data_IF_165886109032
#
_entry.id   IF_165886109032
#
_cell.length_a   1.000
_cell.length_b   1.000
_cell.length_c   1.000
_cell.angle_alpha   90.00
_cell.angle_beta   90.00
_cell.angle_gamma   90.00
#
_symmetry.space_group_name_H-M   'P 1'
#
loop_
_entity.id
_entity.type
_entity.pdbx_description
1 polymer ?
#
# COMPACT_ATOMS: atom_id res chain seq x y z
N UNK A 1 -40.10 22.07 -5.05
CA UNK A 1 -39.13 22.12 -6.09
C UNK A 1 -38.35 20.65 -5.39
N UNK A 2 -38.24 19.87 -6.80
CA UNK A 2 -37.72 18.55 -6.49
C UNK A 2 -36.43 19.14 -6.79
N UNK A 3 -34.99 18.74 -5.74
CA UNK A 3 -33.99 18.98 -6.04
C UNK A 3 -33.39 17.51 -7.13
N UNK A 4 -32.20 17.93 -7.91
CA UNK A 4 -32.18 16.84 -8.74
C UNK A 4 -30.45 16.82 -8.17
N UNK A 5 -30.69 15.71 -7.76
CA UNK A 5 -29.66 14.69 -6.93
C UNK A 5 -28.46 14.39 -8.43
N UNK A 6 -27.64 15.40 -8.64
CA UNK A 6 -26.44 15.28 -9.29
C UNK A 6 -26.42 13.23 -9.75
N UNK A 7 -26.42 12.86 -10.87
CA UNK A 7 -26.54 11.65 -11.50
C UNK A 7 -25.00 10.64 -11.15
N UNK A 8 -25.14 10.53 -9.87
CA UNK A 8 -23.76 9.61 -9.47
C UNK A 8 -23.90 8.31 -10.25
N UNK A 9 -22.88 8.17 -11.51
CA UNK A 9 -22.92 7.77 -12.25
C UNK A 9 -22.27 5.97 -11.88
N UNK A 10 -21.86 6.18 -10.45
CA UNK A 10 -21.70 5.24 -9.39
C UNK A 10 -21.09 5.90 -8.21
N UNK A 11 -21.39 5.46 -7.36
CA UNK A 11 -21.01 6.00 -5.69
C UNK A 11 -19.69 5.65 -5.26
N UNK A 12 -19.24 4.03 -6.27
CA UNK A 12 -18.04 3.55 -5.81
C UNK A 12 -16.59 4.02 -6.99
N UNK A 13 -17.35 4.36 -8.03
CA UNK A 13 -16.30 4.55 -9.02
C UNK A 13 -15.81 6.00 -9.22
N UNK A 14 -16.84 7.10 -8.81
CA UNK A 14 -16.19 8.54 -8.99
C UNK A 14 -14.87 8.49 -7.90
N UNK A 15 -15.16 8.19 -6.40
CA UNK A 15 -13.90 8.41 -5.92
C UNK A 15 -12.21 8.12 -6.19
N UNK A 16 -12.80 6.12 -6.79
CA UNK A 16 -11.85 6.26 -7.39
C UNK A 16 -11.09 6.22 -8.45
N UNK A 17 -11.66 6.85 -9.24
CA UNK A 17 -11.25 7.77 -10.34
C UNK A 17 -10.68 9.06 -9.73
N UNK A 18 -11.44 9.78 -9.34
CA UNK A 18 -10.68 10.84 -8.38
C UNK A 18 -9.17 10.46 -7.76
N UNK A 19 -9.32 9.48 -7.36
CA UNK A 19 -7.65 9.47 -5.99
C UNK A 19 -6.93 8.80 -7.26
N UNK A 20 -7.22 7.87 -8.50
CA UNK A 20 -6.65 7.25 -9.82
C UNK A 20 -6.16 8.66 -10.20
N UNK A 21 -7.23 9.52 -10.56
CA UNK A 21 -6.19 10.75 -11.53
C UNK A 21 -5.31 11.58 -10.59
N UNK A 22 -6.00 12.12 -9.32
CA UNK A 22 -4.80 12.33 -8.57
C UNK A 22 -3.04 11.85 -8.74
N UNK A 23 -3.22 10.77 -8.24
CA UNK A 23 -2.10 10.00 -8.30
C UNK A 23 -1.29 10.49 -9.50
N UNK A 24 -1.93 10.00 -10.73
CA UNK A 24 -1.14 9.83 -12.10
C UNK A 24 -1.15 11.48 -12.65
N UNK A 25 -1.77 12.39 -11.98
CA UNK A 25 -1.54 13.93 -12.60
C UNK A 25 -0.29 14.47 -11.09
N UNK A 26 0.02 13.80 -10.30
CA UNK A 26 1.64 13.74 -9.24
C UNK A 26 2.32 13.08 -9.54
N UNK A 27 2.43 11.87 -10.44
CA UNK A 27 3.34 11.22 -11.04
C UNK A 27 3.76 11.89 -12.27
N UNK A 28 3.00 12.40 -13.27
CA UNK A 28 3.54 13.26 -14.38
C UNK A 28 4.27 14.60 -14.29
N UNK A 29 3.58 15.08 -13.03
CA UNK A 29 4.26 16.36 -12.26
C UNK A 29 5.71 16.06 -11.93
N UNK A 30 6.01 14.80 -11.41
CA UNK A 30 7.33 14.26 -10.84
C UNK A 30 8.27 13.87 -11.97
N UNK A 31 7.62 13.45 -12.94
CA UNK A 31 8.64 12.99 -14.50
C UNK A 31 8.46 14.04 -15.58
N UNK A 32 8.09 15.43 -15.23
CA UNK A 32 8.22 16.49 -16.31
C UNK A 32 10.06 16.69 -15.75
N UNK A 33 10.45 16.85 -17.02
CA UNK A 33 12.17 17.20 -16.92
C UNK A 33 12.67 18.97 -16.39
N UNK A 34 11.50 19.57 -16.43
CA UNK A 34 11.72 20.93 -15.62
C UNK A 34 11.14 20.98 -14.07
N UNK A 35 10.82 19.85 -13.67
CA UNK A 35 10.62 20.28 -12.39
C UNK A 35 11.10 18.77 -11.59
N UNK A 36 11.78 18.12 -11.99
CA UNK A 36 12.30 16.82 -11.51
C UNK A 36 13.10 17.03 -10.12
N UNK A 37 12.09 16.57 -9.50
CA UNK A 37 12.71 16.95 -7.95
C UNK A 37 13.82 15.28 -7.57
N UNK A 38 15.02 16.20 -6.80
CA UNK A 38 15.48 14.94 -6.30
C UNK A 38 14.69 13.68 -6.16
N UNK A 39 15.94 12.53 -6.27
CA UNK A 39 15.20 11.31 -6.14
C UNK A 39 14.75 10.94 -4.41
N UNK A 40 15.63 11.56 -3.48
CA UNK A 40 15.18 11.62 -2.10
C UNK A 40 13.69 12.40 -1.92
N UNK A 41 13.36 13.31 -2.57
CA UNK A 41 12.73 13.84 -1.84
C UNK A 41 10.92 13.20 -2.97
N UNK A 42 10.79 12.09 -3.76
CA UNK A 42 9.98 11.49 -4.16
C UNK A 42 9.07 10.54 -3.47
N UNK A 43 7.63 10.61 -3.71
CA UNK A 43 6.90 10.16 -2.54
C UNK A 43 7.25 8.69 -2.55
N UNK A 44 7.74 8.07 -3.85
CA UNK A 44 8.09 6.77 -4.35
C UNK A 44 8.88 6.25 -3.49
N UNK A 45 10.08 6.99 -2.86
CA UNK A 45 10.98 6.54 -2.03
C UNK A 45 10.57 6.49 -0.91
N UNK A 46 9.64 7.25 -0.30
CA UNK A 46 8.85 6.82 0.82
C UNK A 46 8.14 5.75 1.07
N UNK A 47 7.32 5.62 -0.18
CA UNK A 47 6.72 4.53 -0.35
C UNK A 47 7.20 3.17 -0.13
N UNK A 48 8.42 2.89 -0.92
CA UNK A 48 9.19 2.16 -0.97
C UNK A 48 9.66 1.68 0.78
N UNK A 49 10.12 2.45 0.91
CA UNK A 49 10.74 2.18 2.60
C UNK A 49 9.57 1.85 4.11
N UNK A 50 8.15 2.37 3.49
CA UNK A 50 7.06 1.96 4.03
C UNK A 50 6.87 0.13 3.62
N UNK A 51 6.62 -0.21 2.56
CA UNK A 51 6.68 -1.89 2.11
C UNK A 51 7.87 -2.61 2.70
N UNK A 52 9.14 -1.97 2.62
CA UNK A 52 10.07 -2.28 3.39
C UNK A 52 10.42 -2.83 4.77
N UNK A 53 9.84 -1.47 5.15
CA UNK A 53 9.30 -1.79 6.91
C UNK A 53 8.30 -2.74 7.05
N UNK A 54 7.06 -2.71 6.32
CA UNK A 54 6.41 -3.36 7.05
C UNK A 54 6.70 -4.90 6.84
N UNK A 55 7.44 -5.01 5.62
CA UNK A 55 7.92 -6.53 5.19
C UNK A 55 9.22 -7.34 6.21
N UNK A 56 10.10 -6.25 7.01
CA UNK A 56 10.90 -6.70 7.62
C UNK A 56 10.24 -6.77 8.94
N UNK A 57 9.45 -6.04 9.39
CA UNK A 57 8.00 -6.74 10.55
C UNK A 57 7.53 -7.57 10.23
N UNK A 58 6.65 -7.98 9.33
CA UNK A 58 6.51 -9.66 8.83
C UNK A 58 7.03 -10.24 9.05
N UNK A 59 8.49 -9.76 8.48
CA UNK A 59 9.97 -11.38 8.74
C UNK A 59 9.95 -11.55 10.18
N UNK A 60 10.36 -10.28 11.40
CA UNK A 60 10.51 -10.53 12.49
C UNK A 60 9.17 -11.38 12.83
N UNK A 61 8.09 -11.18 13.08
CA UNK A 61 6.77 -11.55 13.46
C UNK A 61 6.67 -13.35 12.76
N UNK A 62 7.36 -13.30 11.77
CA UNK A 62 7.21 -15.15 11.17
C UNK A 62 8.45 -15.76 11.78
N UNK A 63 9.13 -14.92 12.02
CA UNK A 63 10.55 -15.52 12.39
C UNK A 63 10.37 -16.02 13.92
N UNK A 64 9.93 -15.17 15.18
CA UNK A 64 9.39 -15.38 16.39
C UNK A 64 8.22 -16.51 16.25
N UNK A 65 7.36 -16.43 15.23
CA UNK A 65 6.39 -17.67 15.11
C UNK A 65 7.04 -18.69 14.88
N UNK A 66 7.85 -18.91 14.15
CA UNK A 66 8.66 -20.19 13.96
C UNK A 66 9.79 -20.82 14.78
N UNK A 67 10.14 -19.88 15.40
CA UNK A 67 11.14 -20.33 16.85
C UNK A 67 10.31 -20.86 18.21
N UNK A 68 8.54 -20.40 17.97
CA UNK A 68 7.57 -20.77 19.10
C UNK A 68 7.25 -22.22 18.87
N UNK A 69 7.44 -22.55 17.86
CA UNK A 69 6.63 -24.46 17.02
C UNK A 69 7.76 -25.14 18.27
N UNK A 70 6.91 -25.64 19.25
CA UNK A 70 7.22 -26.24 19.51
C UNK A 70 7.78 -28.03 19.00
N UNK A 71 8.49 -28.00 18.70
CA UNK A 71 8.76 -29.62 17.67
C UNK A 71 8.25 -30.76 18.54
N UNK A 72 9.00 -30.48 19.66
CA UNK A 72 8.61 -31.53 20.84
C UNK A 72 7.02 -32.06 20.85
N UNK A 73 5.87 -31.16 20.31
CA UNK A 73 4.57 -31.36 20.51
C UNK A 73 3.97 -32.14 19.28
N UNK A 74 4.94 -31.67 18.11
CA UNK A 74 4.37 -32.71 17.08
C UNK A 74 5.03 -34.02 17.10
N UNK A 75 5.88 -34.34 17.45
CA UNK A 75 6.48 -35.43 17.75
C UNK A 75 5.64 -36.40 18.85
N UNK A 76 5.35 -36.15 19.68
CA UNK A 76 4.30 -36.28 21.05
C UNK A 76 3.13 -36.86 20.30
N UNK A 77 2.28 -36.24 18.99
CA UNK A 77 1.25 -36.42 18.62
C UNK A 77 0.65 -37.24 17.52
N UNK A 78 1.93 -37.88 17.00
CA UNK A 78 2.27 -39.21 16.17
C UNK A 78 2.38 -40.28 16.26
N UNK A 79 2.53 -40.80 17.97
CA UNK A 79 2.68 -42.08 18.22
C UNK A 79 1.48 -42.50 19.39
#
# INVERSE_FOLDING_TARGET
MAGMAPPLLSRGLDPILGVFTGVLAYYLYENNPRTALPPDQKLETLIRWKIDKVRAERSAKQEDDVNHIDWRQVISEEK
#
